data_IF_142752306968
#
_entry.id   IF_142752306968
#
_cell.length_a   1.000
_cell.length_b   1.000
_cell.length_c   1.000
_cell.angle_alpha   90.00
_cell.angle_beta   90.00
_cell.angle_gamma   90.00
#
_symmetry.space_group_name_H-M   'P 1'
#
loop_
_entity.id
_entity.type
_entity.pdbx_description
1 polymer ?
#
# COMPACT_ATOMS: atom_id res chain seq x y z
N UNK A 1 20.78 6.95 2.99
CA UNK A 1 20.31 6.70 2.10
C UNK A 1 19.03 6.32 2.17
N UNK A 2 18.39 7.07 0.93
CA UNK A 2 16.95 7.24 1.13
C UNK A 2 16.23 5.34 0.68
N UNK A 3 15.51 5.05 1.50
CA UNK A 3 14.84 3.96 1.43
C UNK A 3 14.28 3.31 -0.27
N UNK A 4 15.29 2.38 -0.80
CA UNK A 4 14.92 1.92 -2.38
C UNK A 4 13.78 0.94 -2.27
N UNK A 5 12.43 1.53 -2.38
CA UNK A 5 11.37 0.79 -2.53
C UNK A 5 11.56 -0.17 -3.65
N UNK A 6 12.29 -0.21 -4.84
CA UNK A 6 11.69 -0.54 -6.31
C UNK A 6 12.84 -1.78 -5.42
N UNK A 7 13.54 -1.57 -5.68
CA UNK A 7 14.45 -2.83 -4.59
C UNK A 7 13.76 -3.74 -3.50
N UNK A 8 13.38 -3.31 -2.84
CA UNK A 8 12.84 -4.19 -2.22
C UNK A 8 11.48 -4.48 -2.40
N UNK A 9 10.40 -4.00 -3.11
CA UNK A 9 9.40 -4.88 -3.83
C UNK A 9 10.14 -6.18 -4.58
N UNK A 10 11.27 -5.55 -5.48
CA UNK A 10 11.42 -6.81 -6.35
C UNK A 10 12.06 -7.85 -5.79
N UNK A 11 12.97 -7.68 -4.83
CA UNK A 11 13.12 -8.69 -3.82
C UNK A 11 12.28 -9.55 -3.51
N UNK A 12 10.91 -8.97 -2.85
CA UNK A 12 9.67 -9.26 -2.10
C UNK A 12 9.13 -10.42 -3.60
N UNK A 13 9.10 -10.00 -4.36
CA UNK A 13 8.56 -10.70 -5.53
C UNK A 13 9.26 -11.64 -6.44
N UNK A 14 10.57 -11.83 -5.89
CA UNK A 14 11.28 -12.89 -6.25
C UNK A 14 11.31 -14.08 -5.62
N UNK A 15 10.64 -13.72 -4.34
CA UNK A 15 10.50 -14.98 -3.02
C UNK A 15 9.14 -15.25 -3.41
N UNK A 16 7.81 -14.42 -3.71
CA UNK A 16 6.89 -14.64 -4.04
C UNK A 16 6.15 -13.69 -4.84
N UNK A 17 5.51 -14.21 -5.97
CA UNK A 17 4.75 -13.47 -7.42
C UNK A 17 2.86 -13.31 -6.98
N UNK A 18 2.51 -14.34 -6.11
CA UNK A 18 1.02 -14.34 -6.26
C UNK A 18 0.72 -14.57 -4.92
N UNK A 19 -0.15 -13.67 -4.75
CA UNK A 19 -0.53 -13.25 -2.88
C UNK A 19 -2.18 -13.83 -3.42
N UNK A 20 -2.97 -14.32 -1.80
CA UNK A 20 -4.23 -14.54 -2.16
C UNK A 20 -5.52 -13.59 -1.95
N UNK A 21 -5.02 -12.22 -1.71
CA UNK A 21 -5.81 -11.07 -1.27
C UNK A 21 -4.37 -10.04 -1.13
N UNK A 22 -5.38 -8.47 -0.81
CA UNK A 22 -4.59 -7.37 -0.25
C UNK A 22 -3.61 -7.40 1.25
N UNK A 23 -4.53 -8.02 1.71
CA UNK A 23 -4.08 -8.26 2.89
C UNK A 23 -2.93 -9.02 3.47
N UNK A 24 -2.87 -10.55 2.51
CA UNK A 24 -1.86 -11.42 2.30
C UNK A 24 -0.40 -10.73 1.74
N UNK A 25 -0.32 -9.72 0.93
CA UNK A 25 0.44 -8.91 0.42
C UNK A 25 0.71 -7.97 1.89
N UNK A 26 -0.34 -7.13 2.11
CA UNK A 26 0.24 -5.99 3.21
C UNK A 26 1.21 -7.00 4.35
N UNK A 27 0.51 -8.46 5.09
CA UNK A 27 1.29 -9.12 6.16
C UNK A 27 2.57 -9.64 5.68
N UNK A 28 2.53 -9.87 4.20
CA UNK A 28 4.17 -10.48 4.04
C UNK A 28 4.87 -9.02 3.45
N UNK A 29 4.09 -7.82 3.02
CA UNK A 29 5.31 -6.91 3.15
C UNK A 29 6.02 -6.37 4.52
N UNK A 30 5.16 -6.17 5.35
CA UNK A 30 5.30 -6.23 6.71
C UNK A 30 6.38 -7.23 7.23
N UNK A 31 6.27 -8.25 7.18
CA UNK A 31 6.98 -9.32 7.67
C UNK A 31 8.39 -9.00 7.22
N UNK A 32 8.48 -8.73 6.02
CA UNK A 32 9.57 -8.28 4.47
C UNK A 32 10.84 -7.10 5.62
N UNK A 33 9.80 -6.26 6.24
CA UNK A 33 10.46 -5.05 7.09
C UNK A 33 11.01 -5.19 7.84
N UNK A 34 10.28 -6.12 8.86
CA UNK A 34 10.43 -6.70 9.78
C UNK A 34 11.75 -6.88 10.09
N UNK A 35 12.19 -8.32 8.99
CA UNK A 35 13.04 -8.77 8.91
C UNK A 35 14.27 -8.47 8.94
N UNK A 36 14.41 -6.77 7.99
CA UNK A 36 15.54 -5.62 8.22
C UNK A 36 15.44 -5.06 9.22
N UNK A 37 14.86 -5.39 10.81
CA UNK A 37 15.32 -4.41 11.67
C UNK A 37 14.02 -3.45 11.60
N UNK A 38 13.82 -2.85 10.62
CA UNK A 38 12.85 -1.43 10.65
C UNK A 38 11.70 -1.92 11.94
N UNK A 39 11.15 -0.37 12.26
CA UNK A 39 10.04 -0.41 13.29
C UNK A 39 8.79 -0.15 12.17
N UNK A 40 7.98 -1.13 12.36
CA UNK A 40 6.82 -1.55 11.72
C UNK A 40 5.40 -1.59 12.54
N UNK A 41 4.41 -0.81 12.03
CA UNK A 41 3.15 0.00 12.95
C UNK A 41 1.94 -0.55 11.45
N UNK A 42 1.29 -2.07 11.84
CA UNK A 42 0.40 -1.87 10.42
C UNK A 42 -1.04 -1.20 11.12
N UNK A 43 -2.14 -0.97 10.58
CA UNK A 43 -3.21 -0.39 10.76
C UNK A 43 -3.10 0.89 11.52
N UNK A 44 -2.29 1.91 11.51
CA UNK A 44 -2.25 2.53 11.88
C UNK A 44 -3.09 4.14 12.43
N UNK A 45 -3.30 4.17 13.73
CA UNK A 45 -4.36 5.53 13.61
C UNK A 45 -3.87 6.56 13.40
N UNK A 46 -4.79 7.85 12.73
CA UNK A 46 -4.41 9.05 12.54
C UNK A 46 -5.77 9.66 13.04
N UNK A 47 -5.84 11.20 13.51
CA UNK A 47 -6.50 11.85 13.48
C UNK A 47 -6.31 12.76 11.96
N UNK A 48 -7.71 12.94 11.39
CA UNK A 48 -7.85 13.91 10.22
C UNK A 48 -8.47 14.77 10.47
N UNK A 49 -8.28 15.85 10.82
CA UNK A 49 -8.65 16.82 11.18
C UNK A 49 -9.72 18.00 9.84
N UNK A 50 -10.80 17.26 9.58
CA UNK A 50 -11.78 17.76 9.11
C UNK A 50 -12.00 18.81 9.59
N UNK A 51 -11.89 20.53 9.61
CA UNK A 51 -12.34 21.26 9.81
C UNK A 51 -13.99 22.16 9.44
N UNK A 52 -14.22 21.40 8.51
CA UNK A 52 -15.65 21.26 7.92
C UNK A 52 -16.76 20.06 8.01
N UNK A 53 -16.40 19.05 8.63
CA UNK A 53 -17.26 17.42 8.40
C UNK A 53 -16.92 17.07 9.74
N UNK A 54 -17.04 17.90 11.27
CA UNK A 54 -17.35 16.70 12.20
C UNK A 54 -17.87 15.96 12.49
N UNK A 55 -19.07 15.93 11.53
CA UNK A 55 -19.67 14.30 11.37
C UNK A 55 -19.22 13.61 10.75
N UNK A 56 -18.00 13.30 10.18
CA UNK A 56 -17.50 12.79 9.01
C UNK A 56 -16.81 11.54 9.97
N UNK A 57 -15.92 11.96 11.09
CA UNK A 57 -14.59 11.43 11.86
C UNK A 57 -15.14 10.27 11.52
N UNK A 58 -14.46 9.55 10.11
CA UNK A 58 -14.55 8.25 10.26
C UNK A 58 -13.02 7.55 11.20
N UNK A 59 -12.70 6.78 11.85
CA UNK A 59 -11.53 6.13 12.21
C UNK A 59 -10.46 5.78 10.82
N UNK A 60 -10.10 6.92 10.88
CA UNK A 60 -8.74 6.87 9.83
C UNK A 60 -7.41 6.00 10.18
N UNK A 61 -7.37 4.93 9.38
CA UNK A 61 -6.08 3.93 9.44
C UNK A 61 -5.56 4.22 8.08
N UNK A 62 -3.67 4.34 8.31
CA UNK A 62 -2.88 3.91 7.26
C UNK A 62 -2.88 2.45 7.68
N UNK A 63 -2.32 2.08 6.07
CA UNK A 63 -1.97 0.59 6.22
C UNK A 63 -0.99 -0.48 7.09
N UNK A 64 0.01 0.74 6.72
CA UNK A 64 1.43 0.77 6.88
C UNK A 64 2.26 1.97 7.89
N UNK A 65 3.15 2.16 8.72
CA UNK A 65 4.46 3.21 8.86
C UNK A 65 4.90 2.10 9.28
N UNK A 66 6.22 2.97 8.95
CA UNK A 66 8.00 2.20 9.64
C UNK A 66 8.46 3.12 9.18
N UNK A 67 9.48 3.04 10.15
CA UNK A 67 10.48 3.38 10.52
C UNK A 67 11.57 2.96 9.99
N UNK A 68 12.23 3.57 8.52
CA UNK A 68 13.45 3.02 7.78
C UNK A 68 14.66 4.15 8.18
N UNK A 69 15.61 3.45 8.59
CA UNK A 69 17.02 4.17 8.84
C UNK A 69 15.65 5.63 9.70
N UNK A 70 16.31 6.74 9.32
CA UNK A 70 16.19 8.07 10.10
C UNK A 70 15.11 8.38 9.45
N UNK A 71 14.22 8.09 8.48
CA UNK A 71 12.86 8.49 7.70
C UNK A 71 11.68 7.65 8.54
N UNK A 72 10.79 8.49 8.77
CA UNK A 72 9.46 7.74 8.82
C UNK A 72 8.49 8.04 7.56
N UNK A 73 7.95 6.40 6.78
CA UNK A 73 7.19 6.65 6.05
C UNK A 73 6.08 5.76 5.83
N UNK A 74 4.85 6.21 5.06
CA UNK A 74 3.44 5.40 5.44
C UNK A 74 3.78 5.05 3.93
N UNK A 75 2.59 3.80 3.97
CA UNK A 75 2.66 2.64 2.96
C UNK A 75 0.54 2.76 3.04
N UNK A 76 0.16 2.96 1.81
CA UNK A 76 -1.13 2.41 1.39
C UNK A 76 -0.95 1.32 0.18
N UNK A 77 -1.40 -0.20 0.12
CA UNK A 77 -1.63 -0.75 -0.46
C UNK A 77 -2.86 -1.10 -1.36
N UNK A 78 -2.59 -1.83 -2.31
CA UNK A 78 -4.28 -2.49 -3.30
C UNK A 78 -3.04 -3.34 -4.32
N UNK A 79 -4.46 -4.52 -4.23
CA UNK A 79 -4.47 -5.54 -5.03
C UNK A 79 -5.14 -5.99 -5.67
N UNK A 80 -5.21 -5.34 -7.19
CA UNK A 80 -6.47 -5.84 -7.60
C UNK A 80 -6.56 -6.81 -8.60
N UNK A 81 -6.88 -7.66 -8.73
CA UNK A 81 -6.66 -9.20 -9.31
C UNK A 81 -7.51 -9.18 -10.89
N UNK A 82 -6.94 -9.79 -11.71
CA UNK A 82 -8.41 -10.63 -12.70
C UNK A 82 -8.01 -11.95 -12.04
N UNK A 83 -9.26 -12.53 -12.74
CA UNK A 83 -9.60 -13.92 -12.60
C UNK A 83 -8.26 -15.46 -12.65
N UNK A 84 -7.32 -15.56 -11.57
CA UNK A 84 -6.69 -16.71 -12.16
C UNK A 84 -6.97 -17.83 -10.93
N UNK A 85 -6.76 -19.02 -11.43
CA UNK A 85 -7.15 -20.52 -10.49
C UNK A 85 -5.47 -21.17 -10.87
N UNK A 86 -4.80 -21.31 -10.32
CA UNK A 86 -3.19 -22.08 -10.05
C UNK A 86 -2.66 -22.81 -8.81
N UNK A 87 -2.06 -23.48 -9.22
CA UNK A 87 -1.51 -24.50 -7.79
C UNK A 87 0.28 -23.80 -8.43
N UNK A 88 0.54 -23.51 -7.05
CA UNK A 88 2.08 -22.44 -7.40
C UNK A 88 2.91 -23.04 -5.95
N UNK A 89 3.66 -23.88 -6.17
CA UNK A 89 4.80 -24.62 -5.12
C UNK A 89 4.06 -25.09 -4.09
N UNK A 90 2.94 -26.29 -4.09
CA UNK A 90 1.99 -27.06 -3.69
C UNK A 90 0.67 -26.07 -2.97
N UNK A 91 0.93 -24.72 -3.30
CA UNK A 91 -0.37 -24.25 -2.35
C UNK A 91 -1.55 -22.98 -3.54
N UNK A 92 -2.70 -23.68 -3.13
CA UNK A 92 -3.43 -23.56 -4.54
C UNK A 92 -3.92 -21.63 -4.37
N UNK A 93 -4.30 -20.80 -5.57
CA UNK A 93 -4.19 -19.68 -5.81
C UNK A 93 -5.70 -19.68 -6.08
N UNK A 94 -6.82 -18.99 -5.77
CA UNK A 94 -7.98 -18.36 -6.45
C UNK A 94 -7.72 -16.74 -6.45
N UNK A 95 -8.24 -16.41 -7.38
CA UNK A 95 -8.06 -14.64 -7.47
C UNK A 95 -9.35 -14.93 -8.20
N UNK A 96 -10.26 -13.79 -7.89
CA UNK A 96 -11.09 -12.72 -8.68
C UNK A 96 -11.22 -11.85 -9.33
N UNK A 97 -11.89 -11.56 -10.50
CA UNK A 97 -12.15 -10.51 -11.07
C UNK A 97 -12.68 -9.35 -10.10
N UNK A 98 -11.52 -8.22 -9.66
CA UNK A 98 -12.20 -7.22 -8.81
C UNK A 98 -12.63 -5.73 -9.57
N UNK A 99 -13.53 -5.60 -10.07
CA UNK A 99 -14.08 -4.29 -10.08
C UNK A 99 -13.87 -3.47 -11.38
N UNK A 100 -14.39 -2.54 -11.90
CA UNK A 100 -13.87 -1.80 -13.14
C UNK A 100 -12.45 -0.97 -12.74
N UNK A 101 -11.57 -0.93 -13.64
CA UNK A 101 -10.32 -0.57 -13.59
C UNK A 101 -10.59 1.02 -13.15
N UNK A 102 -11.57 1.79 -13.71
CA UNK A 102 -11.60 3.34 -12.99
C UNK A 102 -11.59 3.59 -11.91
N UNK A 103 -12.52 2.34 -11.67
CA UNK A 103 -12.97 2.31 -10.07
C UNK A 103 -11.38 2.08 -9.02
N UNK A 104 -10.88 1.42 -9.24
CA UNK A 104 -9.56 0.93 -9.11
C UNK A 104 -8.47 2.10 -8.99
N UNK A 105 -7.97 2.58 -10.34
CA UNK A 105 -7.44 4.31 -10.77
C UNK A 105 -7.74 5.03 -9.13
N UNK A 106 -9.48 5.28 -9.51
CA UNK A 106 -9.82 6.31 -8.32
C UNK A 106 -9.29 6.07 -6.82
N UNK A 107 -9.60 4.91 -6.80
CA UNK A 107 -9.42 4.12 -5.35
C UNK A 107 -7.70 4.56 -5.33
N UNK A 108 -6.41 4.49 -5.99
CA UNK A 108 -5.13 4.65 -5.82
C UNK A 108 -5.28 6.20 -5.59
N UNK A 109 -5.61 6.92 -6.32
CA UNK A 109 -5.96 8.48 -6.20
C UNK A 109 -6.08 9.12 -4.71
N UNK A 110 -6.98 8.59 -4.58
CA UNK A 110 -7.99 8.49 -3.03
C UNK A 110 -6.48 8.86 -1.67
N UNK A 111 -6.12 7.68 -1.97
CA UNK A 111 -5.03 7.03 -1.46
C UNK A 111 -4.19 7.99 -1.11
N UNK A 112 -3.29 8.14 -2.36
CA UNK A 112 -2.71 8.99 -3.16
C UNK A 112 -2.87 10.52 -1.95
N UNK A 113 -3.94 11.19 -2.28
CA UNK A 113 -4.54 12.18 -2.05
C UNK A 113 -4.06 12.13 -0.02
N UNK A 114 -4.33 10.89 0.62
CA UNK A 114 -4.73 10.68 2.16
C UNK A 114 -3.28 10.37 2.80
N UNK A 115 -2.40 10.41 1.93
CA UNK A 115 -0.65 10.43 2.70
C UNK A 115 -0.46 11.73 1.75
N UNK A 116 -0.97 12.79 1.12
CA UNK A 116 -0.16 13.75 0.78
C UNK A 116 -0.72 14.58 2.11
N UNK A 117 -2.50 14.14 2.96
CA UNK A 117 -2.92 15.31 4.03
C UNK A 117 -1.98 14.84 5.31
N UNK A 118 -1.38 13.24 5.69
CA UNK A 118 -0.89 13.07 6.40
C UNK A 118 0.47 13.38 6.44
N UNK A 119 0.98 14.16 5.57
CA UNK A 119 2.40 14.33 5.45
C UNK A 119 1.69 15.74 5.90
N UNK A 120 1.11 16.63 4.96
CA UNK A 120 0.81 17.90 5.07
C UNK A 120 0.54 18.15 6.45
N UNK A 121 -0.54 17.42 7.17
CA UNK A 121 -0.58 17.74 8.73
C UNK A 121 0.38 17.42 9.93
N UNK A 122 1.67 16.57 9.51
CA UNK A 122 2.57 16.36 10.45
C UNK A 122 2.46 15.83 11.57
N UNK A 123 1.60 14.36 10.72
CA UNK A 123 1.09 13.06 11.80
C UNK A 123 2.86 12.83 11.94
N UNK A 124 2.78 12.28 13.09
CA UNK A 124 3.91 11.44 13.87
C UNK A 124 3.59 9.89 14.25
N UNK A 125 4.93 9.48 14.31
CA UNK A 125 4.99 8.20 13.99
C UNK A 125 6.83 7.90 15.05
N UNK A 126 6.45 7.25 16.98
CA UNK A 126 7.61 8.15 17.45
C UNK A 126 8.60 9.30 17.01
N UNK A 127 7.46 10.34 17.62
CA UNK A 127 8.21 11.27 17.61
C UNK A 127 8.67 12.04 16.29
N UNK A 128 8.68 11.62 15.09
CA UNK A 128 9.08 11.61 13.48
C UNK A 128 8.07 12.42 13.18
N UNK A 129 7.91 12.95 12.25
CA UNK A 129 7.14 13.36 10.80
C UNK A 129 7.16 12.20 9.91
N UNK A 130 5.92 11.73 9.52
CA UNK A 130 6.01 10.95 8.08
C UNK A 130 6.17 12.06 7.27
N UNK A 131 7.25 11.83 6.60
CA UNK A 131 7.74 12.30 5.00
C UNK A 131 7.49 12.12 3.93
N UNK A 132 7.44 11.05 3.77
CA UNK A 132 6.92 10.18 2.63
C UNK A 132 6.40 8.95 2.76
N UNK A 133 5.27 8.83 1.64
CA UNK A 133 4.22 8.11 1.42
C UNK A 133 4.30 6.91 0.29
N UNK A 134 3.83 5.88 0.07
CA UNK A 134 4.16 5.22 -1.09
C UNK A 134 2.69 4.48 -1.09
N UNK A 135 2.13 4.57 -2.60
CA UNK A 135 0.75 3.90 -2.56
C UNK A 135 1.23 2.69 -3.36
N UNK A 136 1.16 1.46 -2.58
CA UNK A 136 1.90 0.20 -3.48
C UNK A 136 0.76 -0.87 -3.94
N UNK A 137 1.19 -0.39 -5.58
CA UNK A 137 -0.38 -1.05 -6.39
C UNK A 137 0.29 -2.34 -7.04
N UNK A 138 -0.17 -3.44 -6.55
CA UNK A 138 -0.15 -4.88 -7.05
C UNK A 138 -0.70 -5.43 -8.07
N UNK A 139 -0.84 -5.82 -9.50
CA UNK A 139 -1.68 -6.09 -10.17
C UNK A 139 -1.52 -7.38 -11.20
N UNK A 140 -2.12 -8.08 -11.24
CA UNK A 140 -1.99 -9.55 -12.43
C UNK A 140 -3.15 -9.14 -13.40
N UNK A 141 -3.24 -8.08 -13.59
CA UNK A 141 -4.49 -7.77 -14.69
C UNK A 141 -4.02 -6.43 -15.92
N UNK A 142 -3.27 -6.62 -16.97
CA UNK A 142 -2.45 -6.32 -17.49
C UNK A 142 -3.20 -4.83 -17.99
N UNK A 143 -4.47 -5.25 -17.81
CA UNK A 143 -5.54 -3.65 -18.34
C UNK A 143 -5.08 -1.97 -17.36
N UNK A 144 -4.41 -2.64 -16.35
CA UNK A 144 -3.99 -1.49 -15.70
C UNK A 144 -2.56 -0.60 -15.85
N UNK A 145 -2.03 -1.50 -16.61
CA UNK A 145 -0.79 -1.47 -17.30
C UNK A 145 -0.82 -0.54 -18.54
N UNK A 146 -2.21 -0.39 -19.35
CA UNK A 146 -2.60 0.08 -20.28
C UNK A 146 -3.34 1.00 -20.31
N UNK A 147 -4.02 1.09 -18.82
CA UNK A 147 -4.72 2.56 -18.57
C UNK A 147 -4.08 3.53 -18.10
N UNK A 148 -2.75 3.16 -17.51
CA UNK A 148 -2.01 4.47 -17.56
C UNK A 148 -0.63 5.08 -18.34
N UNK A 149 -1.37 4.49 -19.63
CA UNK A 149 -0.56 4.66 -21.08
C UNK A 149 -1.71 5.67 -21.42
N UNK A 150 -2.15 7.37 -21.24
CA UNK A 150 -2.97 7.79 -21.95
C UNK A 150 -2.14 8.30 -22.82
N UNK A 151 -2.63 7.45 -24.27
CA UNK A 151 -1.87 8.30 -25.34
C UNK A 151 -2.46 9.68 -25.68
N UNK A 152 -2.17 10.74 -25.37
CA UNK A 152 -2.62 11.83 -25.46
C UNK A 152 -3.17 12.22 -26.90
#
# INVERSE_FOLDING_TARGET
>A
MAFDIHGFIKELLEKRKVFHNERDFQIVFCCELLKKGYTVRPEFYFDEKDEENKENSRRKYLDLVALIDDECIAFEFKYKTAELEENIGGEKYKLFEQGARDEGVYAVLSDVCRLERVIKNNTEFFDKKITKGYVVFLTNDGGYEKGFTRKG
#
